data_IF_409392244580
#
_entry.id   IF_409392244580
#
_cell.length_a   1.000
_cell.length_b   1.000
_cell.length_c   1.000
_cell.angle_alpha   90.00
_cell.angle_beta   90.00
_cell.angle_gamma   90.00
#
_symmetry.space_group_name_H-M   'P 1'
#
loop_
_entity.id
_entity.type
_entity.pdbx_description
1 polymer ?
#
# COMPACT_ATOMS: atom_id res chain seq x y z
N UNK A 1 -23.05 -11.10 -8.27
CA UNK A 1 -22.27 -10.90 -6.91
C UNK A 1 -21.71 -9.65 -6.94
N UNK A 2 -21.92 -8.61 -5.74
CA UNK A 2 -20.90 -7.27 -6.00
C UNK A 2 -19.64 -7.42 -5.45
N UNK A 3 -18.89 -7.21 -6.39
CA UNK A 3 -17.10 -6.87 -6.10
C UNK A 3 -16.92 -6.01 -4.63
N UNK A 4 -15.74 -6.71 -4.19
CA UNK A 4 -15.25 -5.61 -2.93
C UNK A 4 -14.09 -4.78 -3.27
N UNK A 5 -14.13 -3.99 -2.58
CA UNK A 5 -13.60 -2.53 -3.06
C UNK A 5 -11.82 -3.09 -2.55
N UNK A 6 -10.73 -2.85 -3.27
CA UNK A 6 -9.38 -2.92 -2.86
C UNK A 6 -9.12 -1.73 -2.91
N UNK A 7 -8.55 -1.37 -1.25
CA UNK A 7 -8.08 -0.05 -0.78
C UNK A 7 -6.39 -0.42 -0.90
N UNK A 8 -5.34 0.15 -2.11
CA UNK A 8 -4.10 0.19 -2.34
C UNK A 8 -3.39 1.13 -1.45
N UNK A 9 -2.72 1.02 -0.39
CA UNK A 9 -1.80 1.78 0.21
C UNK A 9 -0.41 1.79 -0.17
N UNK A 10 -0.18 2.63 -0.98
CA UNK A 10 1.29 2.92 -1.52
C UNK A 10 2.05 3.56 -0.85
N UNK A 11 3.46 3.32 -0.80
CA UNK A 11 4.28 4.53 -0.15
C UNK A 11 5.80 3.79 -0.30
N UNK A 12 6.86 5.05 -0.01
CA UNK A 12 8.13 4.06 0.07
C UNK A 12 7.98 3.59 2.38
N UNK A 13 8.83 3.10 2.21
CA UNK A 13 9.06 2.45 3.64
C UNK A 13 8.97 3.34 4.94
N UNK A 14 8.40 2.70 5.70
CA UNK A 14 8.59 4.20 7.06
C UNK A 14 7.84 4.87 6.91
N UNK A 15 6.72 5.23 5.46
CA UNK A 15 5.60 6.85 5.28
C UNK A 15 4.89 6.20 6.23
N UNK A 16 4.93 4.99 6.72
CA UNK A 16 3.37 4.89 7.48
C UNK A 16 2.22 4.36 7.27
N UNK A 17 2.29 3.02 6.18
CA UNK A 17 1.34 2.76 5.77
C UNK A 17 0.03 1.93 6.07
N UNK A 18 1.21 0.85 6.77
CA UNK A 18 1.32 -0.08 7.51
C UNK A 18 -0.22 0.38 8.70
N UNK A 19 0.34 1.12 9.28
CA UNK A 19 -0.34 2.14 10.69
C UNK A 19 -1.63 2.37 9.84
N UNK A 20 -1.51 3.08 9.15
CA UNK A 20 -3.23 4.05 8.32
C UNK A 20 -4.11 2.94 8.07
N UNK A 21 -3.08 2.00 7.49
CA UNK A 21 -4.16 0.79 6.72
C UNK A 21 -4.49 0.05 7.49
N UNK A 22 -4.21 -0.58 8.60
CA UNK A 22 -4.29 -1.30 9.75
C UNK A 22 -5.83 -0.19 10.48
N UNK A 23 -5.54 0.90 10.80
CA UNK A 23 -6.60 1.68 10.87
C UNK A 23 -7.82 2.29 10.25
N UNK A 24 -7.50 2.11 8.78
CA UNK A 24 -8.47 1.54 7.73
C UNK A 24 -9.54 0.13 8.16
N UNK A 25 -8.33 -0.85 8.04
CA UNK A 25 -9.17 -1.66 8.20
C UNK A 25 -10.07 -2.42 8.97
N UNK A 26 -9.71 -1.31 10.78
CA UNK A 26 -10.56 -1.90 11.69
C UNK A 26 -11.75 -0.86 11.40
N UNK A 27 -11.28 0.08 10.70
CA UNK A 27 -12.66 1.29 10.58
C UNK A 27 -13.92 0.24 9.48
N UNK A 28 -13.38 -0.11 8.65
CA UNK A 28 -14.19 -0.98 7.34
C UNK A 28 -14.97 -1.79 8.10
N UNK A 29 -14.25 -2.70 8.97
CA UNK A 29 -14.61 -4.17 9.49
C UNK A 29 -16.21 -3.65 10.66
N UNK A 30 -16.17 -2.57 11.06
CA UNK A 30 -17.14 -1.86 12.10
C UNK A 30 -18.28 -2.17 11.30
N UNK A 31 -18.72 -1.80 10.02
CA UNK A 31 -19.39 -1.76 9.08
C UNK A 31 -19.54 -2.94 8.17
N UNK A 32 -18.35 -3.23 7.77
CA UNK A 32 -18.12 -4.68 6.51
C UNK A 32 -17.68 -5.73 7.03
N UNK A 33 -17.97 -6.87 7.79
CA UNK A 33 -16.80 -7.82 8.48
C UNK A 33 -16.25 -8.50 7.02
N UNK A 34 -16.62 -8.43 5.85
CA UNK A 34 -15.96 -9.41 4.94
C UNK A 34 -14.74 -8.43 4.44
N UNK A 35 -14.31 -8.24 5.09
CA UNK A 35 -12.76 -7.55 4.43
C UNK A 35 -11.54 -8.24 5.57
N UNK A 36 -10.53 -7.95 4.47
CA UNK A 36 -9.03 -8.55 5.40
C UNK A 36 -7.80 -7.56 4.85
N UNK A 37 -7.11 -7.31 5.60
CA UNK A 37 -5.85 -6.91 5.45
C UNK A 37 -4.50 -7.93 5.12
N UNK A 38 -4.14 -7.34 4.15
CA UNK A 38 -2.45 -7.63 3.67
C UNK A 38 -1.76 -6.59 4.09
N UNK A 39 -0.97 -6.96 4.33
CA UNK A 39 0.65 -6.41 4.20
C UNK A 39 1.83 -7.20 3.53
N UNK A 40 2.57 -6.11 2.36
CA UNK A 40 3.74 -6.61 1.75
C UNK A 40 4.60 -7.94 2.46
N UNK A 41 5.07 -7.11 3.74
CA UNK A 41 5.97 -8.08 4.59
C UNK A 41 5.45 -9.41 4.96
N UNK A 42 3.98 -9.28 5.58
CA UNK A 42 3.80 -10.79 5.81
C UNK A 42 3.84 -11.73 4.83
N UNK A 43 2.79 -10.93 3.05
CA UNK A 43 2.92 -11.35 2.45
C UNK A 43 3.93 -12.29 1.78
N UNK A 44 4.97 -11.88 2.25
CA UNK A 44 6.15 -12.38 1.69
C UNK A 44 6.61 -13.78 2.40
N UNK A 45 6.45 -13.65 3.48
CA UNK A 45 6.37 -15.35 4.20
C UNK A 45 5.85 -16.03 3.86
N UNK A 46 4.30 -15.32 3.76
CA UNK A 46 3.31 -16.52 3.29
C UNK A 46 3.39 -17.29 2.24
N UNK A 47 3.97 -16.46 1.41
CA UNK A 47 4.62 -17.13 -0.06
C UNK A 47 6.21 -17.71 -0.16
N UNK A 48 6.77 -17.86 1.20
CA UNK A 48 7.80 -18.59 1.77
C UNK A 48 9.15 -18.13 1.31
N UNK A 49 9.07 -16.75 1.10
CA UNK A 49 10.16 -15.89 1.18
C UNK A 49 11.06 -16.28 -0.28
N UNK A 50 10.22 -16.59 -1.46
CA UNK A 50 11.09 -17.06 -2.39
C UNK A 50 11.36 -16.23 -3.57
N UNK A 51 10.81 -14.99 -3.19
CA UNK A 51 11.98 -13.75 -4.14
C UNK A 51 12.87 -13.14 -3.01
N UNK A 52 13.87 -12.64 -3.89
CA UNK A 52 14.60 -11.61 -3.21
C UNK A 52 14.15 -10.18 -3.28
N UNK A 53 15.05 -9.02 -3.56
CA UNK A 53 15.09 -7.71 -3.03
C UNK A 53 15.16 -7.21 -4.66
N UNK A 54 15.70 -7.80 -5.49
CA UNK A 54 15.98 -7.21 -7.08
C UNK A 54 14.49 -6.43 -7.28
N UNK A 55 14.70 -5.28 -8.52
CA UNK A 55 13.46 -4.59 -9.38
C UNK A 55 12.45 -5.54 -9.40
N UNK A 56 13.16 -6.37 -10.57
CA UNK A 56 12.55 -7.46 -10.78
C UNK A 56 11.87 -8.45 -10.13
N UNK A 57 12.20 -8.90 -8.72
CA UNK A 57 11.43 -9.71 -8.02
C UNK A 57 10.29 -8.34 -7.26
N UNK A 58 10.79 -7.72 -6.62
CA UNK A 58 9.87 -6.77 -6.42
C UNK A 58 8.80 -6.63 -7.24
N UNK A 59 8.84 -6.43 -8.14
CA UNK A 59 7.64 -6.28 -9.35
C UNK A 59 7.04 -7.47 -9.66
N UNK A 60 7.79 -9.07 -9.55
CA UNK A 60 7.48 -9.83 -9.29
C UNK A 60 5.80 -10.54 -8.12
N UNK A 61 6.40 -9.46 -6.77
CA UNK A 61 6.12 -9.80 -5.74
C UNK A 61 4.78 -8.52 -5.67
N UNK A 62 5.26 -7.50 -6.15
CA UNK A 62 3.89 -6.68 -6.76
C UNK A 62 2.44 -7.07 -7.03
N UNK A 63 3.02 -7.55 -8.38
CA UNK A 63 1.91 -8.52 -9.35
C UNK A 63 1.30 -9.43 -8.58
N UNK A 64 1.50 -10.23 -8.06
CA UNK A 64 1.22 -11.52 -7.12
C UNK A 64 0.77 -11.20 -6.15
N UNK A 65 0.62 -10.00 -5.31
CA UNK A 65 0.05 -9.28 -4.61
C UNK A 65 -1.18 -8.71 -4.90
N UNK A 66 -1.29 -7.81 -6.51
CA UNK A 66 -2.19 -7.19 -7.14
C UNK A 66 -3.18 -8.30 -7.39
N UNK A 67 -2.78 -9.31 -8.25
CA UNK A 67 -3.52 -10.95 -7.98
C UNK A 67 -4.53 -11.14 -7.34
N UNK A 68 -3.71 -11.40 -6.13
CA UNK A 68 -4.30 -11.53 -5.12
C UNK A 68 -5.58 -10.93 -4.55
N UNK A 69 -5.20 -9.56 -4.44
CA UNK A 69 -6.39 -8.54 -4.00
C UNK A 69 -7.14 -8.60 -5.66
N UNK A 70 -7.09 -8.93 -6.49
CA UNK A 70 -8.18 -9.69 -7.91
C UNK A 70 -9.00 -10.58 -7.02
N UNK A 71 -8.79 -11.53 -6.62
CA UNK A 71 -8.92 -12.88 -6.90
C UNK A 71 -10.01 -13.13 -5.20
N UNK A 72 -9.58 -12.22 -4.26
CA UNK A 72 -10.62 -11.42 -3.18
C UNK A 72 -11.57 -10.44 -3.33
N UNK A 73 -11.17 -9.56 -4.43
CA UNK A 73 -12.70 -8.42 -4.79
C UNK A 73 -13.77 -9.59 -5.34
N UNK A 74 -13.13 -10.31 -6.63
CA UNK A 74 -13.97 -10.83 -7.68
C UNK A 74 -15.01 -11.68 -6.78
N UNK A 75 -14.91 -12.29 -4.96
CA UNK A 75 -15.18 -12.96 -4.10
C UNK A 75 -16.27 -11.90 -3.22
N UNK A 76 -16.14 -10.83 -3.60
CA UNK A 76 -16.71 -9.67 -2.41
C UNK A 76 -16.17 -9.59 -1.22
N UNK A 77 -14.86 -9.69 -1.29
CA UNK A 77 -14.12 -9.15 -0.21
C UNK A 77 -13.61 -7.89 -0.46
N UNK A 78 -14.05 -7.19 0.57
CA UNK A 78 -13.41 -6.00 0.99
C UNK A 78 -11.62 -6.09 1.15
N UNK A 79 -10.41 -5.33 0.79
CA UNK A 79 -9.03 -5.91 1.02
C UNK A 79 -8.04 -4.29 1.24
N UNK A 80 -7.59 -4.16 1.85
CA UNK A 80 -6.64 -3.00 2.53
C UNK A 80 -5.55 -3.83 2.50
N UNK A 81 -4.76 -3.30 1.49
CA UNK A 81 -3.80 -3.87 0.92
C UNK A 81 -2.74 -2.63 0.83
N UNK A 82 -1.62 -2.97 1.75
CA UNK A 82 -0.75 -2.22 2.23
C UNK A 82 0.93 -2.51 1.57
N UNK A 83 1.23 -2.01 0.55
CA UNK A 83 2.92 -2.58 0.09
C UNK A 83 3.41 -1.22 -1.10
N UNK A 84 5.03 -1.59 -0.99
CA UNK A 84 5.87 -0.54 -1.30
C UNK A 84 5.45 -0.19 -2.80
N UNK A 85 5.03 -1.05 -3.93
CA UNK A 85 4.84 -1.07 -4.84
C UNK A 85 4.52 0.23 -6.05
N UNK A 86 5.82 0.87 -5.88
CA UNK A 86 5.71 1.69 -6.82
C UNK A 86 6.23 1.84 -8.36
N UNK A 87 5.53 0.61 -8.52
CA UNK A 87 5.94 0.65 -9.98
C UNK A 87 4.52 1.14 -11.12
N UNK A 88 4.31 1.67 -12.12
CA UNK A 88 3.02 2.18 -12.59
C UNK A 88 2.28 0.98 -13.65
N UNK A 89 3.22 -0.07 -13.89
CA UNK A 89 2.27 -1.45 -14.49
C UNK A 89 1.48 -2.43 -13.72
N UNK A 90 2.15 -1.97 -12.39
CA UNK A 90 0.90 -2.24 -11.41
C UNK A 90 0.05 -1.87 -11.19
N UNK A 91 0.10 -0.32 -10.58
CA UNK A 91 -1.33 0.06 -11.06
C UNK A 91 -2.13 0.40 -11.84
N UNK A 92 -1.68 0.51 -12.74
CA UNK A 92 -2.40 0.37 -14.45
C UNK A 92 -2.98 -0.82 -14.30
N UNK A 93 -2.34 -2.05 -13.87
CA UNK A 93 -3.18 -3.38 -14.20
C UNK A 93 -4.16 -3.12 -13.19
N UNK A 94 -4.10 -2.99 -11.97
CA UNK A 94 -5.08 -2.87 -10.86
C UNK A 94 -6.40 -2.10 -11.37
N UNK A 95 -6.31 -0.64 -11.62
CA UNK A 95 -7.14 0.10 -11.92
C UNK A 95 -7.96 -0.62 -13.54
N UNK A 96 -7.42 -1.39 -14.52
CA UNK A 96 -7.70 -2.06 -15.32
C UNK A 96 -8.92 -3.24 -15.35
N UNK A 97 -8.26 -4.36 -14.20
CA UNK A 97 -8.37 -5.19 -13.53
C UNK A 97 -9.31 -5.35 -12.34
N UNK A 98 -9.43 -4.30 -11.56
CA UNK A 98 -10.07 -4.66 -10.00
C UNK A 98 -11.32 -3.37 -10.41
N UNK A 99 -12.47 -3.62 -10.25
CA UNK A 99 -13.50 -3.26 -10.36
C UNK A 99 -13.93 -1.62 -9.46
N UNK A 100 -13.63 -2.44 -8.12
CA UNK A 100 -13.68 -1.23 -6.91
C UNK A 100 -12.45 -0.66 -6.34
N UNK A 101 -11.44 -0.46 -7.46
CA UNK A 101 -9.76 0.01 -6.60
C UNK A 101 -9.85 1.63 -6.87
N UNK A 102 -9.00 1.64 -5.36
CA UNK A 102 -8.80 2.40 -4.82
C UNK A 102 -7.48 2.45 -4.45
N UNK A 103 -6.74 3.75 -4.97
CA UNK A 103 -5.30 4.03 -5.13
C UNK A 103 -5.17 5.12 -3.55
N UNK A 104 -4.61 4.87 -2.90
CA UNK A 104 -3.87 6.21 -2.04
C UNK A 104 -2.50 5.89 -1.37
N UNK A 105 -1.97 6.91 -2.07
CA UNK A 105 -0.19 7.55 -1.87
C UNK A 105 -0.47 7.97 -0.81
N UNK A 106 0.32 7.34 -0.05
CA UNK A 106 0.98 7.99 1.57
C UNK A 106 1.98 8.80 1.26
N UNK A 107 2.15 9.88 1.22
CA UNK A 107 3.70 11.05 0.67
C UNK A 107 3.89 11.49 1.96
N UNK A 108 5.67 10.62 2.35
CA UNK A 108 6.63 11.40 3.19
C UNK A 108 7.93 11.89 2.35
N UNK A 109 8.55 13.30 3.12
CA UNK A 109 9.59 13.44 2.66
C UNK A 109 11.07 12.27 2.68
N UNK A 110 11.94 12.10 2.15
CA UNK A 110 13.21 11.19 1.95
C UNK A 110 13.60 11.69 3.60
N UNK A 111 13.77 12.89 3.87
CA UNK A 111 14.23 13.65 4.95
C UNK A 111 13.64 13.09 6.34
N UNK A 112 11.88 12.80 5.99
CA UNK A 112 11.20 11.99 6.82
C UNK A 112 11.13 10.80 7.05
N UNK A 113 11.65 10.41 6.10
CA UNK A 113 11.97 8.92 6.03
C UNK A 113 13.29 8.50 6.25
N UNK A 114 14.33 9.35 6.18
CA UNK A 114 15.59 9.13 6.81
C UNK A 114 15.66 9.08 8.20
N UNK A 115 15.15 9.90 8.99
CA UNK A 115 14.90 10.37 10.18
C UNK A 115 14.16 9.29 11.03
N UNK A 116 13.33 8.72 10.45
CA UNK A 116 12.29 7.51 10.97
C UNK A 116 12.96 6.16 11.03
N UNK A 117 13.50 5.93 9.79
CA UNK A 117 14.88 4.88 9.69
C UNK A 117 14.74 3.73 10.21
N UNK A 118 12.79 3.48 10.53
CA UNK A 118 12.47 2.33 11.50
C UNK A 118 12.91 0.91 11.29
N UNK A 119 13.66 0.23 9.68
CA UNK A 119 14.19 -0.77 9.95
C UNK A 119 15.59 -0.49 9.51
N UNK A 120 16.45 0.59 10.06
CA UNK A 120 17.65 0.53 9.21
C UNK A 120 17.99 0.63 8.18
N UNK A 121 17.34 0.57 7.06
CA UNK A 121 16.81 0.55 5.63
C UNK A 121 18.09 1.95 5.15
N UNK A 122 17.72 2.52 5.57
CA UNK A 122 18.05 4.19 4.95
C UNK A 122 19.45 4.28 5.52
N UNK A 123 20.39 4.19 6.41
CA UNK A 123 21.43 3.87 6.96
C UNK A 123 22.34 2.79 6.36
N UNK A 124 21.91 1.81 6.29
CA UNK A 124 22.48 0.58 5.97
C UNK A 124 23.46 0.48 4.90
N UNK A 125 22.79 1.10 3.85
CA UNK A 125 23.61 1.60 2.22
C UNK A 125 23.72 0.04 1.73
N UNK A 126 22.81 -0.89 1.97
CA UNK A 126 22.77 -2.47 1.30
C UNK A 126 21.73 -2.26 -0.42
N UNK A 127 21.81 -0.99 -1.03
CA UNK A 127 21.66 -1.26 -2.13
C UNK A 127 20.00 -1.46 -2.52
N UNK A 128 19.24 -1.88 -1.43
CA UNK A 128 18.25 -2.31 -1.70
C UNK A 128 16.42 -1.42 -1.14
N UNK A 129 17.06 0.12 -0.97
CA UNK A 129 15.95 1.14 -0.41
C UNK A 129 15.31 1.52 -1.61
N UNK A 130 14.28 1.07 -2.04
CA UNK A 130 13.29 2.15 -3.18
C UNK A 130 13.80 3.46 -2.97
N UNK A 131 13.44 4.57 -3.74
CA UNK A 131 13.50 5.85 -3.60
C UNK A 131 15.35 6.38 -3.58
N UNK A 132 15.87 5.65 -3.05
CA UNK A 132 17.30 5.35 -2.78
C UNK A 132 18.18 5.11 -3.75
N UNK A 133 18.37 3.65 -3.60
CA UNK A 133 19.32 2.65 -4.37
C UNK A 133 18.50 2.35 -5.71
N UNK A 134 17.54 2.47 -6.29
CA UNK A 134 17.18 2.14 -7.09
C UNK A 134 15.65 3.42 -7.49
N UNK A 135 15.28 3.69 -8.53
CA UNK A 135 14.64 4.38 -9.30
C UNK A 135 12.90 4.03 -9.11
N UNK A 136 12.27 4.97 -8.39
CA UNK A 136 10.52 4.50 -8.47
C UNK A 136 9.69 5.25 -8.99
N UNK A 137 8.59 4.39 -9.82
CA UNK A 137 7.70 4.91 -10.35
C UNK A 137 6.60 5.86 -9.62
N UNK A 138 6.32 6.81 -8.75
CA UNK A 138 5.54 7.64 -8.20
C UNK A 138 4.04 7.76 -8.70
N UNK A 139 3.10 7.61 -7.99
CA UNK A 139 1.71 7.24 -8.39
C UNK A 139 1.30 8.63 -9.25
N UNK A 140 1.09 8.41 -10.44
CA UNK A 140 0.67 9.73 -11.18
C UNK A 140 -0.70 10.11 -11.21
N UNK A 141 -1.35 9.10 -10.66
CA UNK A 141 -3.53 9.49 -10.50
C UNK A 141 -3.86 8.76 -9.68
N UNK A 142 -3.51 9.01 -8.06
CA UNK A 142 -3.53 8.48 -7.08
C UNK A 142 -5.21 8.98 -6.47
N UNK A 143 -6.18 7.99 -6.31
CA UNK A 143 -7.52 8.66 -5.69
C UNK A 143 -7.31 9.47 -4.75
N UNK A 144 -6.25 9.19 -3.95
CA UNK A 144 -5.87 10.59 -2.75
C UNK A 144 -4.58 10.53 -2.67
N UNK A 145 -3.99 11.81 -1.76
CA UNK A 145 -2.95 11.38 -1.34
C UNK A 145 -3.03 11.96 0.07
N UNK A 146 -2.02 10.98 0.86
CA UNK A 146 -2.13 11.41 2.44
C UNK A 146 -0.67 11.95 2.41
N UNK A 147 -0.47 13.35 2.59
CA UNK A 147 1.16 14.08 3.11
C UNK A 147 1.18 13.46 4.53
N UNK A 148 2.33 12.59 4.78
CA UNK A 148 2.66 12.11 6.60
C UNK A 148 4.14 12.85 6.85
N UNK A 149 4.40 13.64 6.66
CA UNK A 149 5.31 14.83 7.25
C UNK A 149 5.64 14.63 9.03
N UNK A 150 4.79 14.22 9.42
CA UNK A 150 4.45 14.16 11.31
C UNK A 150 3.66 15.40 11.79
N UNK A 151 2.62 16.60 10.66
CA UNK A 151 1.99 17.27 10.96
C UNK A 151 0.60 17.00 11.70
N UNK A 152 0.59 15.81 10.92
CA UNK A 152 -1.08 14.87 11.50
C UNK A 152 -0.61 13.42 12.24
N UNK A 153 -1.51 13.05 13.00
CA UNK A 153 -1.51 12.02 13.74
C UNK A 153 -2.11 11.00 12.63
N UNK A 154 -1.52 9.91 13.41
CA UNK A 154 -2.45 8.29 12.44
C UNK A 154 -3.88 8.66 12.13
N UNK A 155 -4.84 8.75 12.81
CA UNK A 155 -6.26 8.93 13.33
C UNK A 155 -6.69 10.25 12.86
N UNK A 156 -5.60 11.29 12.68
CA UNK A 156 -6.09 12.36 11.72
C UNK A 156 -5.94 12.08 10.09
N UNK A 157 -4.79 11.20 10.07
CA UNK A 157 -4.89 10.78 8.55
C UNK A 157 -5.58 10.08 8.27
N UNK A 158 -6.77 9.11 9.32
CA UNK A 158 -7.88 8.24 8.89
C UNK A 158 -8.91 9.22 8.53
N UNK A 159 -8.97 9.87 9.34
CA UNK A 159 -10.25 11.06 9.20
C UNK A 159 -10.74 11.44 7.91
N UNK A 160 -9.04 12.04 7.51
CA UNK A 160 -9.33 12.76 6.22
C UNK A 160 -9.49 11.17 4.86
N UNK A 161 -8.92 10.10 5.02
CA UNK A 161 -9.02 9.33 4.08
C UNK A 161 -10.99 8.77 4.26
N UNK A 162 -11.53 8.45 5.53
CA UNK A 162 -12.60 8.12 5.32
C UNK A 162 -13.59 9.07 5.06
N UNK A 163 -13.20 10.22 4.97
CA UNK A 163 -14.01 11.81 4.55
C UNK A 163 -13.80 11.33 3.07
N UNK A 164 -13.11 11.68 2.71
CA UNK A 164 -13.11 11.23 0.80
C UNK A 164 -13.82 10.01 0.58
N UNK A 165 -13.73 8.67 1.32
CA UNK A 165 -14.57 7.59 0.90
C UNK A 165 -15.62 7.50 1.09
N UNK A 166 -15.96 8.56 1.98
CA UNK A 166 -17.84 8.85 2.05
C UNK A 166 -18.55 9.79 1.08
N UNK A 167 -17.19 10.32 0.01
CA UNK A 167 -18.03 11.18 -0.77
C UNK A 167 -18.19 10.83 -2.83
N UNK A 168 -17.70 9.32 -2.50
CA UNK A 168 -17.87 8.43 -3.76
C UNK A 168 -18.88 7.40 -3.47
#
# INVERSE_FOLDING_TARGET
MTTGTVYWLTCLSGAGKTTIGWLLYQKIREKQPNVVFLDGDTLRQVFGDDLGYTREDRLKSAMRNARLCRLLSDQGVDVVCCTISMFDSVRDWNRENIPGYVEVYIKASLQTLQKRDQKGLYTSGDGSVAGVDYMIEEPKHPDIVLPNDGDLTPEQQLQILVQFLQKE
#
